data_IF_759339249512
#
_entry.id   IF_759339249512
#
_cell.length_a   1.000
_cell.length_b   1.000
_cell.length_c   1.000
_cell.angle_alpha   90.00
_cell.angle_beta   90.00
_cell.angle_gamma   90.00
#
_symmetry.space_group_name_H-M   'P 1'
#
loop_
_entity.id
_entity.type
_entity.pdbx_description
1 polymer ?
#
# COMPACT_ATOMS: atom_id res chain seq x y z
N UNK A 1 20.69 0.73 64.30
CA UNK A 1 19.58 1.91 64.36
C UNK A 1 19.31 3.03 63.23
N UNK A 2 19.16 3.27 62.13
CA UNK A 2 18.99 4.09 61.51
C UNK A 2 17.58 4.40 61.63
N UNK A 3 17.71 5.80 62.36
CA UNK A 3 16.75 6.63 62.69
C UNK A 3 15.68 7.99 61.11
N UNK A 4 14.89 7.06 60.53
CA UNK A 4 14.16 7.50 59.60
C UNK A 4 13.90 9.22 59.80
N UNK A 5 13.89 10.33 59.72
CA UNK A 5 13.54 11.33 60.31
C UNK A 5 12.03 11.85 59.22
N UNK A 6 11.02 12.26 60.21
CA UNK A 6 9.83 12.24 59.56
C UNK A 6 10.34 14.00 58.34
N UNK A 7 9.52 13.18 57.26
CA UNK A 7 9.69 14.50 56.33
C UNK A 7 8.42 15.82 56.69
N UNK A 8 9.33 16.58 56.70
CA UNK A 8 8.49 18.24 56.93
C UNK A 8 7.65 18.61 56.24
N UNK A 9 6.52 18.98 56.37
CA UNK A 9 5.29 18.76 55.18
C UNK A 9 5.29 19.56 54.09
N UNK A 10 6.53 20.87 54.28
CA UNK A 10 7.20 21.59 53.37
C UNK A 10 7.25 20.78 52.29
N UNK A 11 8.60 19.97 52.96
CA UNK A 11 9.44 19.20 51.75
C UNK A 11 8.85 18.16 50.77
N UNK A 12 7.78 17.39 51.81
CA UNK A 12 6.44 16.65 50.74
C UNK A 12 5.81 17.55 49.70
N UNK A 13 5.67 18.80 49.93
CA UNK A 13 4.82 19.13 48.66
C UNK A 13 5.73 19.96 48.01
N UNK A 14 7.19 20.46 48.44
CA UNK A 14 7.54 20.49 47.30
C UNK A 14 8.48 19.43 46.17
N UNK A 15 8.32 18.32 46.99
CA UNK A 15 8.89 17.13 45.85
C UNK A 15 7.06 17.06 45.40
N UNK A 16 5.68 16.87 45.66
CA UNK A 16 4.71 16.48 45.03
C UNK A 16 4.50 17.75 43.84
N UNK A 17 5.21 18.47 44.28
CA UNK A 17 4.77 19.84 43.46
C UNK A 17 5.96 19.49 42.06
N UNK A 18 7.39 19.48 42.06
CA UNK A 18 8.85 18.73 41.17
C UNK A 18 8.10 17.87 40.56
N UNK A 19 7.38 16.77 41.07
CA UNK A 19 7.34 15.44 40.17
C UNK A 19 5.66 15.57 39.26
N UNK A 20 4.73 16.77 39.64
CA UNK A 20 4.05 17.08 38.93
C UNK A 20 5.24 17.89 37.75
N UNK A 21 4.98 19.02 38.06
CA UNK A 21 5.88 19.35 37.09
C UNK A 21 7.05 18.89 36.00
N UNK A 22 7.75 17.96 36.61
CA UNK A 22 8.70 17.02 35.71
C UNK A 22 7.90 15.72 34.73
N UNK A 23 6.18 15.66 35.40
CA UNK A 23 5.53 14.48 34.61
C UNK A 23 5.73 15.09 32.84
N UNK A 24 6.22 14.11 31.92
CA UNK A 24 5.83 14.35 30.85
C UNK A 24 4.12 14.69 30.46
N UNK A 25 4.85 15.69 29.23
CA UNK A 25 3.17 15.94 28.73
C UNK A 25 2.25 14.25 27.65
N UNK A 26 1.10 14.05 28.54
CA UNK A 26 0.36 13.22 28.18
C UNK A 26 -0.17 13.72 26.27
N UNK A 27 0.57 13.01 25.90
CA UNK A 27 -0.31 13.24 24.46
C UNK A 27 -1.99 12.66 24.68
N UNK A 28 -2.78 13.57 24.03
CA UNK A 28 -4.18 13.25 23.89
C UNK A 28 -4.19 11.67 23.31
N UNK A 29 -4.66 10.46 24.05
CA UNK A 29 -4.81 9.26 22.91
C UNK A 29 -6.04 9.54 21.86
N UNK A 30 -5.80 9.13 20.98
CA UNK A 30 -6.67 9.11 19.61
C UNK A 30 -7.93 8.29 19.91
N UNK A 31 -9.08 9.08 20.45
CA UNK A 31 -10.62 7.99 20.36
C UNK A 31 -10.19 6.83 19.11
N UNK A 32 -10.64 5.49 19.56
CA UNK A 32 -10.89 4.86 18.52
C UNK A 32 -12.06 4.74 17.33
N UNK A 33 -11.75 4.56 16.34
CA UNK A 33 -13.01 4.19 15.46
C UNK A 33 -13.63 3.17 15.51
N UNK A 34 -15.27 3.27 15.55
CA UNK A 34 -15.98 2.26 15.37
C UNK A 34 -16.33 1.42 14.29
N UNK A 35 -16.41 0.78 13.82
CA UNK A 35 -16.65 0.30 12.42
C UNK A 35 -17.61 -1.05 12.89
N UNK A 36 -19.18 -1.03 12.28
CA UNK A 36 -20.35 -1.72 12.58
C UNK A 36 -20.58 -2.41 10.93
N UNK A 37 -20.56 -3.71 10.81
CA UNK A 37 -20.87 -4.28 9.34
C UNK A 37 -22.00 -5.29 9.87
N UNK A 38 -23.18 -5.36 9.45
CA UNK A 38 -23.90 -6.01 9.20
C UNK A 38 -24.44 -7.16 7.91
N UNK A 39 -23.58 -8.33 8.42
CA UNK A 39 -23.60 -9.42 7.15
C UNK A 39 -24.78 -9.95 6.74
N UNK A 40 -25.86 -9.71 7.38
CA UNK A 40 -27.29 -10.30 7.17
C UNK A 40 -27.77 -9.25 5.67
N UNK A 41 -27.04 -8.43 6.11
CA UNK A 41 -27.89 -7.36 5.19
C UNK A 41 -27.87 -6.49 3.82
N UNK A 42 -27.66 -7.53 2.74
CA UNK A 42 -27.43 -7.65 1.57
C UNK A 42 -28.11 -5.99 0.96
N UNK A 43 -27.53 -5.44 0.55
CA UNK A 43 -27.85 -3.77 -0.07
C UNK A 43 -28.23 -3.98 -1.65
N UNK A 44 -27.36 -4.12 -2.27
CA UNK A 44 -26.85 -4.36 -3.76
C UNK A 44 -26.14 -5.16 -4.14
N UNK A 45 -25.75 -5.44 -5.72
CA UNK A 45 -24.62 -6.01 -5.95
C UNK A 45 -23.24 -4.92 -6.11
N UNK A 46 -22.36 -5.33 -5.31
CA UNK A 46 -21.08 -4.47 -5.62
C UNK A 46 -20.37 -5.41 -6.98
N UNK A 47 -20.17 -4.83 -7.68
CA UNK A 47 -19.29 -4.69 -9.25
C UNK A 47 -17.93 -4.64 -8.53
N UNK A 48 -16.89 -5.53 -9.18
CA UNK A 48 -15.14 -5.27 -9.58
C UNK A 48 -14.83 -4.78 -10.26
N UNK A 49 -15.29 -3.22 -10.40
CA UNK A 49 -15.58 -1.96 -11.71
C UNK A 49 -13.52 -1.84 -11.60
N UNK A 50 -12.34 -2.33 -10.45
CA UNK A 50 -11.05 -1.44 -10.80
C UNK A 50 -9.80 -2.78 -11.36
N UNK A 51 -10.36 -3.80 -11.71
CA UNK A 51 -9.82 -5.19 -12.27
C UNK A 51 -8.96 -5.00 -13.46
N UNK A 52 -8.22 -3.84 -13.84
CA UNK A 52 -7.51 -3.53 -14.82
C UNK A 52 -6.27 -2.61 -14.24
N UNK A 53 -4.85 -2.74 -15.40
CA UNK A 53 -3.72 -2.17 -14.94
C UNK A 53 -3.47 -1.80 -16.39
N UNK A 54 -2.29 -1.29 -16.58
CA UNK A 54 -1.40 -0.93 -17.62
C UNK A 54 -0.07 -0.32 -17.30
N UNK A 55 0.93 -0.49 -18.56
CA UNK A 55 2.16 0.06 -18.64
C UNK A 55 2.63 0.67 -20.06
N UNK A 56 3.33 1.19 -20.19
CA UNK A 56 4.32 1.49 -21.48
C UNK A 56 5.51 1.25 -21.59
N UNK A 57 5.93 0.66 -22.27
CA UNK A 57 7.23 -0.12 -23.38
C UNK A 57 8.21 1.05 -23.04
N UNK A 58 9.35 0.95 -22.96
CA UNK A 58 10.64 1.95 -23.01
C UNK A 58 11.09 2.77 -24.38
N UNK A 59 11.51 3.46 -24.55
CA UNK A 59 12.14 4.25 -25.64
C UNK A 59 13.03 3.04 -25.94
N UNK A 60 13.64 2.89 -28.02
CA UNK A 60 12.70 3.22 -28.47
C UNK A 60 11.18 2.32 -28.58
N UNK A 61 10.02 3.05 -28.83
CA UNK A 61 9.28 2.19 -29.37
C UNK A 61 8.59 1.34 -29.94
N UNK A 62 9.97 1.47 -31.29
CA UNK A 62 10.45 0.22 -32.11
C UNK A 62 10.85 -1.29 -31.72
N UNK A 63 11.32 -1.10 -30.60
CA UNK A 63 11.33 -2.42 -29.85
C UNK A 63 11.06 -2.33 -28.81
N UNK A 64 10.09 -2.39 -28.48
CA UNK A 64 8.91 -2.52 -27.47
C UNK A 64 9.07 -3.96 -27.30
N UNK A 65 9.41 -5.21 -28.20
CA UNK A 65 9.57 -6.74 -28.37
C UNK A 65 10.23 -6.69 -27.45
N UNK A 66 11.65 -5.84 -27.53
CA UNK A 66 12.54 -6.83 -25.97
C UNK A 66 12.18 -6.15 -24.72
N UNK A 67 11.27 -5.51 -24.38
CA UNK A 67 10.88 -5.45 -23.14
C UNK A 67 8.97 -6.32 -22.91
N UNK A 68 8.48 -6.06 -23.67
CA UNK A 68 7.10 -6.70 -23.51
C UNK A 68 7.52 -8.38 -24.03
N UNK A 69 8.14 -9.04 -24.35
CA UNK A 69 8.65 -10.24 -24.77
C UNK A 69 10.21 -10.69 -23.53
N UNK A 70 10.28 -9.92 -22.89
CA UNK A 70 11.25 -10.09 -21.84
C UNK A 70 11.18 -11.43 -20.71
N UNK A 71 12.03 -12.17 -20.13
CA UNK A 71 11.79 -12.71 -19.09
C UNK A 71 11.02 -11.83 -17.73
N UNK A 72 11.80 -10.38 -17.69
CA UNK A 72 11.19 -10.02 -16.81
C UNK A 72 9.72 -9.48 -16.79
N UNK A 73 9.14 -9.46 -18.20
CA UNK A 73 7.55 -9.06 -18.22
C UNK A 73 6.85 -10.43 -17.91
N UNK A 74 7.61 -11.65 -18.45
CA UNK A 74 6.75 -12.96 -18.73
C UNK A 74 6.52 -13.16 -16.66
N UNK A 75 7.51 -12.87 -15.88
CA UNK A 75 7.87 -12.92 -14.39
C UNK A 75 6.21 -11.94 -14.26
N UNK A 76 6.30 -10.64 -14.35
CA UNK A 76 5.70 -10.15 -14.18
C UNK A 76 4.05 -9.84 -14.70
N UNK A 77 4.06 -10.39 -15.85
CA UNK A 77 2.53 -10.79 -16.03
C UNK A 77 2.32 -12.30 -15.13
N UNK A 78 3.34 -13.04 -14.90
CA UNK A 78 2.97 -14.50 -13.67
C UNK A 78 2.31 -13.93 -12.29
N UNK A 79 3.23 -12.37 -12.13
CA UNK A 79 2.60 -11.86 -10.49
C UNK A 79 1.21 -11.20 -10.66
N UNK A 80 0.82 -10.54 -11.85
CA UNK A 80 0.04 -9.64 -12.15
C UNK A 80 -1.68 -11.12 -12.47
N UNK A 81 -1.08 -12.34 -13.14
CA UNK A 81 -1.93 -13.41 -13.36
C UNK A 81 -2.63 -14.15 -11.92
N UNK A 82 -1.41 -14.48 -11.09
CA UNK A 82 -1.44 -14.85 -9.72
C UNK A 82 -2.54 -14.25 -8.51
N UNK A 83 -3.21 -13.21 -9.19
CA UNK A 83 -3.79 -12.18 -8.08
C UNK A 83 -5.78 -13.05 -7.96
N UNK A 84 -5.82 -13.47 -6.57
CA UNK A 84 -6.87 -14.62 -6.78
C UNK A 84 -8.33 -13.76 -7.70
N UNK A 85 -9.02 -15.29 -7.63
CA UNK A 85 -10.47 -14.59 -8.37
C UNK A 85 -10.56 -13.94 -9.61
N UNK A 86 -9.39 -13.66 -10.53
CA UNK A 86 -9.27 -12.96 -11.60
C UNK A 86 -9.46 -11.65 -11.11
N UNK A 87 -8.47 -11.05 -9.89
CA UNK A 87 -8.33 -9.93 -9.10
C UNK A 87 -7.84 -8.55 -10.33
N UNK A 88 -7.12 -8.92 -11.52
CA UNK A 88 -7.08 -7.90 -12.33
C UNK A 88 -7.20 -9.27 -13.63
N UNK A 89 -8.22 -8.53 -14.53
CA UNK A 89 -8.16 -8.87 -15.48
C UNK A 89 -7.82 -8.32 -17.02
N UNK A 90 -7.39 -7.01 -16.79
CA UNK A 90 -6.63 -6.28 -18.32
C UNK A 90 -5.57 -5.33 -17.75
N UNK A 91 -5.17 -5.89 -19.16
CA UNK A 91 -3.27 -5.19 -18.69
C UNK A 91 -3.71 -4.35 -20.09
N UNK A 92 -3.72 -2.93 -19.84
CA UNK A 92 -3.79 -1.75 -21.28
C UNK A 92 -1.97 -1.30 -21.40
N UNK A 93 -2.00 -1.92 -22.86
CA UNK A 93 -0.52 -1.97 -23.03
C UNK A 93 -0.51 -1.09 -24.04
N UNK A 94 0.35 0.45 -24.08
CA UNK A 94 0.94 1.29 -25.11
C UNK A 94 1.71 0.66 -26.53
N UNK A 95 1.54 1.11 -27.50
CA UNK A 95 2.58 0.71 -28.75
C UNK A 95 2.50 -1.00 -29.25
N UNK A 96 1.55 -1.51 -29.21
CA UNK A 96 0.80 -2.72 -29.27
C UNK A 96 1.58 -3.04 -30.97
N UNK A 97 1.06 -1.75 -31.82
CA UNK A 97 1.32 -2.12 -32.94
C UNK A 97 2.55 -1.96 -33.38
N UNK A 98 3.42 -1.44 -32.99
CA UNK A 98 5.00 -1.02 -32.99
C UNK A 98 5.74 -2.70 -33.06
N UNK A 99 4.62 -4.22 -32.31
CA UNK A 99 5.26 -5.45 -33.03
C UNK A 99 4.88 -5.97 -33.80
N UNK A 100 4.28 -4.80 -34.83
CA UNK A 100 3.76 -5.51 -36.26
C UNK A 100 5.04 -5.17 -37.01
N UNK A 101 5.44 -6.63 -37.47
CA UNK A 101 6.78 -6.38 -39.25
C UNK A 101 5.84 -7.00 -40.07
N UNK A 102 6.13 -6.17 -41.25
CA UNK A 102 6.08 -6.43 -42.29
C UNK A 102 6.63 -7.31 -43.24
N UNK A 103 6.65 -8.85 -43.83
CA UNK A 103 7.57 -9.22 -44.82
C UNK A 103 6.97 -8.94 -46.09
N UNK A 104 7.52 -8.12 -46.80
CA UNK A 104 7.60 -7.97 -48.23
C UNK A 104 8.15 -9.29 -49.12
N UNK A 105 7.27 -10.17 -49.55
CA UNK A 105 7.56 -11.16 -50.43
C UNK A 105 8.73 -10.04 -51.38
N UNK A 106 9.88 -10.69 -51.70
CA UNK A 106 10.30 -10.42 -53.08
C UNK A 106 9.75 -10.61 -53.69
N UNK A 107 9.93 -9.14 -54.69
CA UNK A 107 9.32 -9.29 -56.81
C UNK A 107 10.37 -10.43 -56.91
N UNK A 108 9.98 -11.58 -57.19
CA UNK A 108 11.28 -11.96 -58.10
C UNK A 108 10.94 -11.60 -59.72
#
# INVERSE_FOLDING_TARGET
>A
RVAMRPLRPRAALLALLASLLAAPPVAPAEAPHLVQVDAARALWPLRRFWRSTGFCPPLPHSQADQYVLSWDQQLNLAYVGAVPHRGIKQVRTHWLLELVTTRRAAAG
#
